data_IF_746335736683
#
_entry.id   IF_746335736683
#
_cell.length_a   1.000
_cell.length_b   1.000
_cell.length_c   1.000
_cell.angle_alpha   90.00
_cell.angle_beta   90.00
_cell.angle_gamma   90.00
#
_symmetry.space_group_name_H-M   'P 1'
#
loop_
_entity.id
_entity.type
_entity.pdbx_description
1 polymer ?
#
# COMPACT_ATOMS: atom_id res chain seq x y z
N UNK A 1 -7.23 -9.48 -4.90
CA UNK A 1 -7.24 -8.02 -4.71
C UNK A 1 -7.24 -6.94 -6.05
N UNK A 2 -5.88 -7.13 -6.91
CA UNK A 2 -5.69 -7.43 -8.36
C UNK A 2 -6.89 -6.76 -8.62
N UNK A 3 -8.04 -7.48 -9.10
CA UNK A 3 -9.26 -7.28 -10.23
C UNK A 3 -9.97 -6.03 -9.74
N UNK A 4 -10.38 -6.10 -8.55
CA UNK A 4 -10.58 -4.72 -7.81
C UNK A 4 -10.04 -3.66 -8.08
N UNK A 5 -9.10 -3.45 -7.72
CA UNK A 5 -7.87 -2.29 -7.87
C UNK A 5 -7.65 -1.56 -9.19
N UNK A 6 -7.63 -2.45 -10.17
CA UNK A 6 -7.97 -2.06 -11.17
C UNK A 6 -9.06 -1.59 -12.23
N UNK A 7 -10.10 -2.67 -11.72
CA UNK A 7 -11.75 -1.84 -11.84
C UNK A 7 -11.68 -0.29 -11.71
N UNK A 8 -11.73 -0.23 -9.89
CA UNK A 8 -12.28 1.06 -9.69
C UNK A 8 -11.07 2.04 -10.19
N UNK A 9 -9.68 1.67 -10.25
CA UNK A 9 -9.01 3.35 -10.65
C UNK A 9 -9.91 3.11 -12.63
N UNK A 10 -10.08 2.23 -13.21
CA UNK A 10 -10.61 2.48 -14.17
C UNK A 10 -12.09 3.09 -14.07
N UNK A 11 -12.93 2.86 -13.10
CA UNK A 11 -14.29 3.65 -13.21
C UNK A 11 -13.84 4.86 -12.70
N UNK A 12 -12.95 5.04 -12.02
CA UNK A 12 -12.72 6.45 -11.69
C UNK A 12 -12.09 7.57 -12.21
N UNK A 13 -11.40 6.46 -13.33
CA UNK A 13 -11.04 7.42 -14.47
C UNK A 13 -11.36 7.89 -15.66
N UNK A 14 -13.00 6.99 -15.37
CA UNK A 14 -13.82 7.44 -16.59
C UNK A 14 -14.48 8.56 -15.93
N UNK A 15 -15.42 8.27 -14.69
CA UNK A 15 -16.69 9.05 -14.45
C UNK A 15 -15.80 10.45 -13.65
N UNK A 16 -14.32 10.63 -13.50
CA UNK A 16 -13.94 12.02 -13.05
C UNK A 16 -14.27 13.02 -13.52
N UNK A 17 -14.85 13.96 -13.22
CA UNK A 17 -15.40 15.54 -13.90
C UNK A 17 -14.04 16.37 -13.69
N UNK A 18 -12.77 15.88 -12.88
CA UNK A 18 -11.99 16.69 -12.92
C UNK A 18 -10.43 16.29 -13.16
N UNK A 19 -9.29 16.66 -13.69
CA UNK A 19 -8.07 15.79 -14.00
C UNK A 19 -8.14 14.36 -14.06
N UNK A 20 -7.67 13.18 -14.76
CA UNK A 20 -7.90 12.18 -14.85
C UNK A 20 -6.55 11.54 -14.30
N UNK A 21 -5.56 12.58 -13.62
CA UNK A 21 -4.23 12.29 -13.02
C UNK A 21 -3.67 12.04 -11.51
N UNK A 22 -5.35 12.26 -10.94
CA UNK A 22 -5.10 12.21 -9.41
C UNK A 22 -5.46 10.53 -9.17
N UNK A 23 -7.07 10.12 -9.70
CA UNK A 23 -7.20 8.33 -10.17
C UNK A 23 -7.49 8.22 -8.84
N UNK A 24 -7.89 7.12 -8.54
CA UNK A 24 -8.31 6.28 -7.51
C UNK A 24 -7.28 6.21 -6.48
N UNK A 25 -7.43 6.89 -5.13
CA UNK A 25 -6.95 6.96 -3.67
C UNK A 25 -6.91 6.31 -2.51
N UNK A 26 -8.22 5.82 -2.40
CA UNK A 26 -8.66 5.32 -1.46
C UNK A 26 -10.64 4.95 -1.23
N UNK A 27 -10.62 4.37 -0.64
CA UNK A 27 -12.76 3.82 -0.22
C UNK A 27 -12.53 3.67 1.51
N UNK A 28 -13.89 3.81 1.51
CA UNK A 28 -14.06 3.23 2.94
C UNK A 28 -15.39 3.02 2.98
N UNK A 29 -15.68 1.66 3.96
CA UNK A 29 -16.40 0.26 4.09
C UNK A 29 -17.10 1.34 5.12
N UNK A 30 -18.56 -0.09 5.78
CA UNK A 30 -18.49 0.18 7.23
C UNK A 30 -17.73 -0.92 8.40
N UNK A 31 -16.70 -1.29 8.06
CA UNK A 31 -15.64 -2.42 8.88
C UNK A 31 -14.24 -1.63 8.71
N UNK A 32 -13.57 -0.92 7.28
CA UNK A 32 -12.21 -0.58 7.59
C UNK A 32 -12.50 0.55 5.97
N UNK A 33 -10.93 1.10 6.25
CA UNK A 33 -10.41 2.05 5.13
C UNK A 33 -9.37 1.53 4.23
N UNK A 34 -10.05 1.67 2.77
CA UNK A 34 -8.69 0.96 1.81
C UNK A 34 -8.18 2.23 1.35
N UNK A 35 -6.61 1.95 1.09
CA UNK A 35 -5.85 3.49 0.80
C UNK A 35 -5.03 2.33 -0.10
N UNK A 36 -5.09 3.39 -1.21
CA UNK A 36 -3.97 2.66 -2.62
C UNK A 36 -3.15 3.79 -2.63
N UNK A 37 -1.75 3.18 -3.03
CA UNK A 37 -0.75 4.06 -3.39
C UNK A 37 -0.13 3.37 -4.73
N UNK A 38 0.07 4.44 -5.13
CA UNK A 38 1.19 3.90 -6.67
C UNK A 38 2.05 4.41 -6.92
N UNK A 39 3.05 3.84 -7.02
CA UNK A 39 4.42 4.61 -7.81
C UNK A 39 4.42 4.70 -9.09
N UNK A 40 5.31 6.05 -9.84
CA UNK A 40 5.67 5.93 -10.94
C UNK A 40 6.29 4.88 -11.93
N UNK A 41 6.97 3.50 -10.88
CA UNK A 41 7.23 2.37 -11.62
C UNK A 41 6.44 1.33 -11.54
N UNK A 42 5.05 1.61 -11.40
CA UNK A 42 3.98 0.97 -11.30
C UNK A 42 3.71 0.07 -10.03
N UNK A 43 4.35 0.00 -8.83
CA UNK A 43 4.31 -1.09 -8.35
C UNK A 43 3.00 -0.42 -7.68
N UNK A 44 2.08 -0.91 -6.69
CA UNK A 44 0.55 -0.80 -6.35
C UNK A 44 0.45 -1.36 -4.69
N UNK A 45 0.84 -0.12 -3.91
CA UNK A 45 0.62 -0.73 -2.53
C UNK A 45 -0.66 -0.43 -2.43
N UNK A 46 -1.17 -1.39 -1.09
CA UNK A 46 -2.30 -1.69 -0.69
C UNK A 46 -2.33 -1.76 0.86
N UNK A 47 -2.97 -0.96 1.40
CA UNK A 47 -3.33 -0.50 3.03
C UNK A 47 -4.57 -0.57 3.62
N UNK A 48 -4.68 -1.54 4.72
CA UNK A 48 -6.47 -1.68 5.48
C UNK A 48 -6.24 -0.80 6.67
N UNK A 49 -6.82 -0.52 6.56
CA UNK A 49 -7.22 0.51 8.48
C UNK A 49 -8.21 0.61 8.97
N UNK A 50 -8.24 0.64 10.02
CA UNK A 50 -9.75 1.20 10.65
C UNK A 50 -10.36 2.74 9.93
N UNK A 51 -11.17 2.73 10.48
CA UNK A 51 -11.81 3.77 10.07
C UNK A 51 -11.92 5.27 10.86
N UNK A 52 -10.93 4.97 12.44
CA UNK A 52 -10.78 6.01 13.12
C UNK A 52 -9.92 6.87 12.83
N UNK A 53 -9.10 6.01 11.65
CA UNK A 53 -7.97 6.97 11.02
C UNK A 53 -8.05 8.12 10.05
N UNK A 54 -7.96 9.35 10.61
CA UNK A 54 -7.90 10.48 10.38
C UNK A 54 -6.46 10.89 9.43
N UNK A 55 -6.86 11.57 8.19
CA UNK A 55 -5.27 11.89 7.67
C UNK A 55 -4.87 11.56 6.70
N UNK A 56 -4.13 11.25 5.79
CA UNK A 56 -3.63 11.16 4.59
C UNK A 56 -2.38 9.95 4.92
N UNK A 57 -2.49 9.04 4.27
CA UNK A 57 -1.40 7.98 4.61
C UNK A 57 -0.39 7.68 3.40
N UNK A 58 -0.97 7.96 2.58
CA UNK A 58 0.36 8.31 1.35
C UNK A 58 1.59 8.61 1.60
N UNK A 59 2.20 9.69 2.72
CA UNK A 59 3.24 9.70 3.36
C UNK A 59 3.84 8.69 3.93
N UNK A 60 2.58 7.99 5.00
CA UNK A 60 3.29 6.96 4.81
C UNK A 60 3.45 5.42 4.05
N UNK A 61 3.21 5.38 2.73
CA UNK A 61 3.32 4.55 2.08
C UNK A 61 4.61 5.00 1.21
N UNK A 62 4.64 5.86 1.08
CA UNK A 62 5.48 6.74 0.80
C UNK A 62 6.77 6.12 1.08
N UNK A 63 7.08 6.30 2.33
CA UNK A 63 8.07 6.34 3.49
C UNK A 63 8.40 4.92 3.36
N UNK A 64 7.23 3.97 3.38
CA UNK A 64 7.03 2.30 3.30
C UNK A 64 7.79 1.79 1.99
N UNK A 65 7.53 2.48 0.91
CA UNK A 65 8.13 2.28 -0.07
C UNK A 65 9.45 2.46 -0.09
N UNK A 66 10.34 3.31 0.47
CA UNK A 66 11.37 4.28 0.46
C UNK A 66 12.54 3.34 1.36
N UNK A 67 11.68 3.20 2.16
CA UNK A 67 13.07 2.81 3.43
C UNK A 67 12.51 1.75 3.84
N UNK A 68 11.70 0.44 3.54
CA UNK A 68 11.36 -0.52 3.48
C UNK A 68 11.51 -1.32 2.29
N UNK A 69 11.24 -1.39 1.60
CA UNK A 69 10.71 -2.04 -0.30
C UNK A 69 12.24 -1.39 -0.90
N UNK A 70 12.59 0.06 -1.28
CA UNK A 70 14.05 -0.41 -2.12
C UNK A 70 14.85 -0.57 -0.78
N UNK A 71 15.21 -0.28 0.17
CA UNK A 71 16.39 -1.11 1.06
C UNK A 71 16.06 -2.67 1.18
N UNK A 72 15.23 -3.18 1.17
CA UNK A 72 15.15 -4.82 1.57
C UNK A 72 14.69 -5.65 0.82
N UNK A 73 14.02 -4.79 -0.08
CA UNK A 73 13.66 -6.02 -1.56
C UNK A 73 14.26 -5.63 -2.61
N UNK A 74 14.93 -4.49 -3.06
CA UNK A 74 15.46 -3.92 -4.24
C UNK A 74 17.05 -3.98 -4.20
N UNK A 75 17.58 -4.13 -3.19
CA UNK A 75 19.24 -4.15 -2.96
C UNK A 75 19.46 -5.83 -2.26
N UNK A 76 18.46 -6.44 -2.05
CA UNK A 76 18.49 -8.19 -2.25
C UNK A 76 18.67 -8.78 -3.40
N UNK A 77 20.00 -9.26 -3.48
CA UNK A 77 20.10 -9.86 -4.95
C UNK A 77 19.42 -11.60 -5.15
N UNK A 78 19.31 -11.58 -3.81
CA UNK A 78 18.17 -12.89 -3.81
C UNK A 78 16.78 -12.71 -4.58
N UNK A 79 16.39 -11.38 -3.98
CA UNK A 79 14.73 -11.05 -4.45
C UNK A 79 14.40 -10.70 -6.04
N UNK A 80 14.44 -11.79 -6.55
CA UNK A 80 13.59 -11.91 -7.64
C UNK A 80 12.45 -10.64 -7.85
N UNK A 81 12.68 -9.58 -9.09
CA UNK A 81 11.35 -8.66 -9.28
C UNK A 81 10.40 -9.73 -9.69
N UNK A 82 9.01 -9.34 -9.70
CA UNK A 82 7.99 -9.89 -9.76
C UNK A 82 7.88 -11.29 -9.56
N UNK A 83 8.31 -11.82 -8.34
CA UNK A 83 7.88 -13.07 -7.53
C UNK A 83 7.35 -12.43 -6.02
N UNK A 84 6.63 -13.12 -5.07
CA UNK A 84 6.41 -13.11 -4.17
C UNK A 84 7.63 -12.95 -2.97
N UNK A 85 7.99 -11.93 -2.19
CA UNK A 85 8.83 -11.39 -1.67
C UNK A 85 9.00 -12.41 -0.26
N UNK A 86 9.87 -13.25 0.10
CA UNK A 86 10.25 -14.46 0.64
C UNK A 86 11.51 -14.06 1.72
N UNK A 87 11.69 -12.72 1.68
CA UNK A 87 12.34 -12.29 2.66
C UNK A 87 12.77 -12.09 4.03
N UNK A 88 12.97 -12.57 4.95
CA UNK A 88 12.17 -12.87 6.48
C UNK A 88 12.98 -11.13 6.89
N UNK A 89 14.05 -10.98 6.57
CA UNK A 89 14.69 -9.73 7.07
C UNK A 89 13.59 -8.44 6.65
N UNK A 90 13.09 -8.41 5.35
CA UNK A 90 12.42 -7.92 5.11
C UNK A 90 10.39 -7.86 5.73
N UNK A 91 10.56 -8.78 6.32
CA UNK A 91 9.08 -9.16 7.19
C UNK A 91 9.28 -8.80 8.31
N UNK A 92 10.68 -8.54 8.95
CA UNK A 92 10.68 -8.00 10.34
C UNK A 92 11.43 -6.74 10.16
N UNK A 93 11.58 -5.49 8.97
CA UNK A 93 11.89 -4.57 8.86
C UNK A 93 10.45 -4.07 8.74
N UNK A 94 9.76 -4.29 7.76
CA UNK A 94 8.10 -4.28 8.04
C UNK A 94 7.32 -4.22 8.88
N UNK A 95 7.69 -5.05 9.91
CA UNK A 95 6.62 -5.35 11.15
C UNK A 95 7.69 -3.91 12.12
N UNK A 96 8.61 -3.95 11.95
CA UNK A 96 9.33 -2.61 12.76
C UNK A 96 8.70 -1.17 12.55
N UNK A 97 8.99 -1.20 11.41
CA UNK A 97 7.98 0.07 10.52
C UNK A 97 6.60 0.68 10.98
N UNK A 98 6.30 -0.85 10.79
CA UNK A 98 4.32 -0.44 11.04
C UNK A 98 4.29 -0.08 12.62
N UNK A 99 5.33 -1.06 13.45
CA UNK A 99 4.78 -0.74 14.89
C UNK A 99 5.59 0.78 15.51
N UNK A 100 6.41 1.44 14.43
CA UNK A 100 7.02 2.82 15.14
C UNK A 100 5.76 3.49 14.66
N UNK A 101 5.11 3.60 14.26
CA UNK A 101 3.78 4.49 13.48
C UNK A 101 2.90 4.97 14.70
N UNK A 102 2.58 5.71 15.03
CA UNK A 102 1.45 6.23 16.33
C UNK A 102 0.28 5.88 16.01
N UNK A 103 -0.25 5.76 14.70
CA UNK A 103 -1.07 5.14 14.29
C UNK A 103 -1.44 3.50 14.30
N UNK A 104 -1.08 2.96 14.33
CA UNK A 104 -0.08 1.34 14.52
C UNK A 104 -1.17 0.74 15.84
N UNK A 105 -2.08 1.34 16.85
CA UNK A 105 -2.54 1.03 18.22
C UNK A 105 -4.41 0.56 17.31
N UNK A 106 -4.23 1.19 16.03
CA UNK A 106 -5.91 1.21 15.48
C UNK A 106 -5.40 0.08 13.72
N UNK A 107 -4.27 -0.65 13.84
CA UNK A 107 -3.89 -0.92 11.90
C UNK A 107 -3.63 -2.28 12.59
N UNK A 108 -3.76 -3.11 13.37
CA UNK A 108 -2.97 -4.20 13.96
C UNK A 108 -3.80 -5.69 13.61
N UNK A 109 -4.90 -5.71 12.63
CA UNK A 109 -5.66 -6.84 12.31
C UNK A 109 -5.82 -6.98 10.65
N UNK A 110 -5.54 -6.31 9.49
CA UNK A 110 -5.61 -6.80 8.45
C UNK A 110 -4.93 -6.48 7.30
N UNK A 111 -4.12 -7.68 6.81
CA UNK A 111 -3.52 -7.50 5.37
C UNK A 111 -2.45 -7.15 5.10
N UNK A 112 -1.27 -7.37 5.39
CA UNK A 112 -0.49 -7.43 4.84
C UNK A 112 -0.58 -8.79 3.98
N UNK A 113 -1.15 -8.10 2.64
CA UNK A 113 -1.62 -9.00 2.24
C UNK A 113 -1.21 -8.45 0.31
N UNK A 114 -0.34 -8.75 -0.06
CA UNK A 114 0.36 -8.91 -1.64
C UNK A 114 0.85 -7.39 -1.91
N UNK A 115 1.79 -7.56 -2.03
CA UNK A 115 2.75 -5.97 -3.08
C UNK A 115 2.20 -7.44 -4.37
N UNK A 116 1.24 -6.61 -5.36
CA UNK A 116 1.03 -7.36 -6.55
C UNK A 116 1.55 -6.39 -7.45
N UNK A 117 2.23 -6.83 -8.88
CA UNK A 117 2.46 -5.80 -9.93
C UNK A 117 1.38 -5.92 -10.53
#
# INVERSE_FOLDING_TARGET
MYGMTFSLKSFCNRISPTDPNIGFTSFKTSQYKLHFYETPSGLKFIMTTDLQIQGDIRFLMHTLYKDVFVEYAIRDPECELNKPIKSKLFSEKLNEFIQKQPQFGNIAQTALSSIVK
#
